data_IF_374757839038
#
_entry.id   IF_374757839038
#
_cell.length_a   1.000
_cell.length_b   1.000
_cell.length_c   1.000
_cell.angle_alpha   90.00
_cell.angle_beta   90.00
_cell.angle_gamma   90.00
#
_symmetry.space_group_name_H-M   'P 1'
#
loop_
_entity.id
_entity.type
_entity.pdbx_description
1 polymer ?
#
# COMPACT_ATOMS: atom_id res chain seq x y z
N UNK A 1 30.45 13.54 22.26
CA UNK A 1 29.04 12.91 21.46
C UNK A 1 28.63 12.32 22.63
N UNK A 2 27.36 12.72 22.71
CA UNK A 2 26.21 11.65 23.96
C UNK A 2 26.12 10.32 22.83
N UNK A 3 26.33 8.92 23.23
CA UNK A 3 25.80 8.02 22.40
C UNK A 3 23.82 7.86 22.96
N UNK A 4 23.38 8.21 21.49
CA UNK A 4 21.97 8.12 21.29
C UNK A 4 21.75 7.00 21.77
N UNK A 5 20.63 7.48 22.46
CA UNK A 5 20.03 6.34 23.38
C UNK A 5 19.00 5.44 23.31
N UNK A 6 18.47 5.98 21.68
CA UNK A 6 18.02 5.16 20.91
C UNK A 6 18.53 3.89 19.73
N UNK A 7 18.22 2.97 19.87
CA UNK A 7 18.80 1.49 19.52
C UNK A 7 18.67 1.87 17.97
N UNK A 8 19.55 1.64 17.12
CA UNK A 8 19.15 1.26 15.86
C UNK A 8 18.75 -0.43 15.61
N UNK A 9 17.82 -0.34 14.88
CA UNK A 9 17.06 -1.72 14.64
C UNK A 9 17.58 -2.07 13.26
N UNK A 10 17.31 -3.09 13.27
CA UNK A 10 17.35 -4.00 11.76
C UNK A 10 16.37 -4.88 11.93
N UNK A 11 15.08 -4.62 11.57
CA UNK A 11 13.90 -5.74 11.07
C UNK A 11 14.39 -7.12 10.55
N UNK A 12 15.20 -6.49 9.59
CA UNK A 12 15.69 -7.38 8.26
C UNK A 12 15.38 -8.80 8.54
N UNK A 13 14.97 -9.63 8.17
CA UNK A 13 14.10 -11.42 8.28
C UNK A 13 15.98 -11.85 8.21
N UNK A 14 16.34 -12.78 9.46
CA UNK A 14 17.46 -13.29 9.24
C UNK A 14 17.75 -14.85 10.07
N UNK A 15 17.26 -15.57 9.62
CA UNK A 15 16.77 -16.60 10.31
C UNK A 15 18.11 -17.73 9.65
N UNK A 16 19.01 -18.35 9.69
CA UNK A 16 20.56 -19.14 9.46
C UNK A 16 20.16 -20.79 9.71
N UNK A 17 18.83 -21.19 10.05
CA UNK A 17 18.52 -22.56 10.28
C UNK A 17 17.29 -22.70 9.44
N UNK A 18 16.46 -23.59 8.83
CA UNK A 18 15.37 -23.90 8.26
C UNK A 18 14.36 -24.34 9.40
N UNK A 19 13.10 -23.73 9.31
CA UNK A 19 11.80 -23.87 10.02
C UNK A 19 11.70 -25.36 10.26
N UNK A 20 11.67 -26.17 11.58
CA UNK A 20 11.20 -27.28 11.96
C UNK A 20 9.79 -27.89 12.20
N UNK A 21 9.21 -28.45 11.54
CA UNK A 21 7.88 -28.87 12.09
C UNK A 21 8.20 -29.32 13.81
N UNK A 22 9.04 -29.68 14.51
CA UNK A 22 8.85 -30.38 15.62
C UNK A 22 9.42 -29.48 16.66
N UNK A 23 9.76 -28.77 16.23
CA UNK A 23 10.38 -27.69 17.32
C UNK A 23 9.01 -26.21 17.66
N UNK A 24 8.37 -25.71 19.15
CA UNK A 24 7.39 -25.66 18.88
C UNK A 24 7.74 -24.00 19.29
N UNK A 25 8.94 -23.63 19.37
CA UNK A 25 9.73 -22.19 18.99
C UNK A 25 9.04 -21.65 17.74
N UNK A 26 9.98 -22.61 16.70
CA UNK A 26 9.63 -22.21 15.23
C UNK A 26 7.97 -22.35 14.95
N UNK A 27 7.01 -22.94 15.95
CA UNK A 27 5.43 -22.78 15.53
C UNK A 27 5.19 -20.88 16.09
N UNK A 28 6.03 -20.69 17.29
CA UNK A 28 5.76 -19.27 17.90
C UNK A 28 6.21 -18.13 16.86
N UNK A 29 7.42 -18.43 16.52
CA UNK A 29 8.19 -17.95 15.58
C UNK A 29 7.71 -17.91 14.11
N UNK A 30 6.96 -18.54 13.30
CA UNK A 30 5.88 -18.47 12.06
C UNK A 30 4.62 -17.67 12.48
N UNK A 31 4.04 -18.13 14.04
CA UNK A 31 2.88 -17.35 14.61
C UNK A 31 3.05 -15.69 14.10
N UNK A 32 4.10 -15.67 14.70
CA UNK A 32 4.77 -14.11 15.01
C UNK A 32 4.97 -13.30 13.60
N UNK A 33 5.69 -13.89 12.48
CA UNK A 33 5.80 -13.77 11.39
C UNK A 33 4.24 -13.49 11.02
N UNK A 34 3.27 -14.76 10.85
CA UNK A 34 2.12 -14.11 10.39
C UNK A 34 1.05 -13.15 10.37
N UNK A 35 1.66 -12.76 11.74
CA UNK A 35 0.66 -11.87 12.38
C UNK A 35 1.22 -10.50 12.48
N UNK A 36 2.41 -10.59 12.98
CA UNK A 36 3.35 -9.09 12.92
C UNK A 36 4.51 -8.86 11.59
N UNK A 37 4.85 -9.89 11.09
CA UNK A 37 6.21 -9.90 10.75
C UNK A 37 6.14 -10.48 8.93
N UNK A 38 4.92 -10.14 8.28
CA UNK A 38 5.09 -11.43 7.22
C UNK A 38 6.33 -11.40 6.14
N UNK A 39 6.72 -10.14 5.94
CA UNK A 39 7.52 -10.36 4.53
C UNK A 39 9.05 -11.14 5.43
N UNK A 40 9.07 -11.87 6.39
CA UNK A 40 10.26 -12.81 6.59
C UNK A 40 9.45 -13.98 6.24
N UNK A 41 8.60 -14.49 6.45
CA UNK A 41 7.72 -15.73 5.28
C UNK A 41 8.69 -15.36 4.04
N UNK A 42 7.94 -13.94 3.23
CA UNK A 42 8.29 -14.18 1.70
C UNK A 42 9.96 -14.40 1.62
N UNK A 43 10.80 -13.45 2.42
CA UNK A 43 12.45 -13.52 1.96
C UNK A 43 12.45 -15.15 2.48
N UNK A 44 11.87 -15.55 3.66
CA UNK A 44 12.92 -17.02 4.15
C UNK A 44 11.96 -18.07 3.47
N UNK A 45 10.86 -17.74 2.10
CA UNK A 45 10.66 -18.78 0.82
C UNK A 45 11.66 -18.40 -0.35
N UNK A 46 12.12 -17.14 -0.26
CA UNK A 46 12.60 -16.66 -1.43
C UNK A 46 13.87 -17.27 -1.20
N UNK A 47 14.69 -16.84 0.09
CA UNK A 47 16.16 -17.61 0.49
C UNK A 47 16.17 -18.94 0.38
N UNK A 48 15.23 -19.45 0.80
CA UNK A 48 15.56 -21.48 1.06
C UNK A 48 14.63 -22.19 -0.19
N UNK A 49 13.77 -21.18 -0.46
CA UNK A 49 12.98 -22.41 -1.44
C UNK A 49 13.27 -21.98 -2.87
N UNK A 50 14.27 -20.83 -3.08
CA UNK A 50 15.11 -20.65 -4.64
C UNK A 50 14.46 -21.16 -5.34
N UNK A 51 13.63 -20.06 -6.22
CA UNK A 51 12.80 -20.28 -7.93
C UNK A 51 12.21 -21.58 -7.66
N UNK A 52 10.93 -21.79 -7.84
CA UNK A 52 10.22 -22.98 -8.01
C UNK A 52 10.31 -24.03 -7.05
N UNK A 53 11.00 -24.04 -5.94
CA UNK A 53 11.07 -25.53 -5.04
C UNK A 53 9.87 -25.76 -4.21
N UNK A 54 8.83 -26.74 -4.50
CA UNK A 54 7.61 -27.18 -4.10
C UNK A 54 7.82 -27.92 -2.80
N UNK A 55 8.82 -28.40 -2.03
CA UNK A 55 8.88 -29.00 -0.61
C UNK A 55 9.01 -28.02 0.39
N UNK A 56 9.51 -26.38 0.12
CA UNK A 56 9.74 -25.63 1.53
C UNK A 56 8.22 -24.90 1.26
N UNK A 57 7.79 -24.68 0.54
CA UNK A 57 6.12 -24.33 0.81
C UNK A 57 4.71 -24.99 0.96
N UNK A 58 5.71 -26.09 0.51
CA UNK A 58 4.20 -27.53 0.61
C UNK A 58 4.76 -27.65 2.63
N UNK A 59 6.21 -27.99 3.33
CA UNK A 59 5.78 -27.59 4.48
C UNK A 59 5.74 -26.69 5.73
N UNK A 60 6.11 -25.50 4.48
CA UNK A 60 5.04 -24.20 5.48
C UNK A 60 3.82 -24.10 5.24
N UNK A 61 3.19 -24.58 4.27
CA UNK A 61 1.38 -24.73 4.19
C UNK A 61 0.91 -25.60 5.54
N UNK A 62 1.76 -26.61 5.21
CA UNK A 62 1.66 -27.90 6.34
C UNK A 62 1.67 -27.48 8.06
N UNK A 63 2.73 -26.57 8.13
CA UNK A 63 2.74 -25.62 9.53
C UNK A 63 1.86 -24.66 9.63
N UNK A 64 1.56 -23.82 8.43
CA UNK A 64 -0.01 -22.52 8.77
C UNK A 64 -0.68 -23.85 8.96
N UNK A 65 -1.72 -24.48 8.55
CA UNK A 65 -2.39 -25.67 8.30
C UNK A 65 -2.38 -26.25 9.76
N UNK A 66 -1.57 -26.63 10.17
CA UNK A 66 -1.88 -26.94 11.76
C UNK A 66 -1.92 -25.34 12.63
N UNK A 67 -1.46 -24.32 12.33
CA UNK A 67 -1.13 -23.23 13.09
C UNK A 67 -2.99 -22.58 13.03
N UNK A 68 -3.74 -23.07 11.96
CA UNK A 68 -5.24 -22.34 11.70
C UNK A 68 -5.87 -23.42 12.78
N UNK A 69 -5.23 -24.62 13.24
CA UNK A 69 -6.23 -25.55 13.95
C UNK A 69 -5.84 -25.77 15.34
N UNK A 70 -4.51 -25.35 15.77
CA UNK A 70 -3.83 -25.43 17.03
C UNK A 70 -3.99 -23.60 17.85
N UNK A 71 -4.41 -22.99 17.24
CA UNK A 71 -4.22 -21.20 17.45
C UNK A 71 -5.44 -20.93 18.37
N UNK A 72 -6.73 -21.88 17.55
CA UNK A 72 -8.24 -21.28 18.21
C UNK A 72 -8.19 -22.18 19.51
N UNK A 73 -7.80 -23.32 19.63
CA UNK A 73 -7.91 -24.53 20.37
C UNK A 73 -7.35 -23.74 21.85
N UNK A 74 -6.18 -23.72 21.47
CA UNK A 74 -5.53 -22.94 22.15
C UNK A 74 -6.23 -21.60 23.69
N UNK A 75 -6.13 -20.60 22.07
CA UNK A 75 -6.78 -19.25 22.69
C UNK A 75 -8.60 -19.55 23.69
N UNK A 76 -9.36 -20.84 22.91
CA UNK A 76 -10.03 -20.88 23.84
C UNK A 76 -10.23 -21.78 25.08
N UNK A 77 -8.86 -22.75 25.14
CA UNK A 77 -8.24 -22.89 26.74
C UNK A 77 -8.36 -21.76 27.40
N UNK A 78 -7.46 -21.14 27.09
CA UNK A 78 -7.32 -20.03 27.50
C UNK A 78 -8.10 -19.08 28.51
N UNK A 79 -8.72 -18.98 27.47
CA UNK A 79 -9.95 -18.11 27.83
C UNK A 79 -11.05 -18.94 28.80
N UNK A 80 -11.03 -20.45 28.56
CA UNK A 80 -12.02 -21.38 30.02
C UNK A 80 -11.15 -20.90 30.94
N UNK A 81 -9.95 -21.30 31.19
CA UNK A 81 -9.13 -21.06 32.61
C UNK A 81 -9.32 -19.87 33.11
N UNK A 82 -9.64 -18.89 32.29
CA UNK A 82 -10.00 -17.50 32.73
C UNK A 82 -11.37 -16.90 32.97
N UNK A 83 -11.86 -18.07 33.41
CA UNK A 83 -13.36 -17.98 33.86
C UNK A 83 -14.11 -18.12 32.48
N UNK A 84 -14.01 -17.35 31.31
CA UNK A 84 -15.13 -17.18 30.33
C UNK A 84 -15.75 -18.38 29.18
N UNK A 85 -17.27 -18.73 29.16
CA UNK A 85 -17.65 -19.54 28.77
C UNK A 85 -17.35 -20.27 27.32
N UNK A 86 -16.97 -20.86 27.13
CA UNK A 86 -16.52 -21.63 25.89
C UNK A 86 -17.27 -22.61 25.38
N UNK A 87 -17.96 -22.33 24.22
CA UNK A 87 -18.51 -23.33 23.31
C UNK A 87 -17.99 -24.13 22.55
N UNK A 88 -16.99 -25.37 23.17
CA UNK A 88 -16.32 -25.91 22.42
C UNK A 88 -16.61 -26.42 20.93
N UNK A 89 -18.39 -26.85 20.45
CA UNK A 89 -19.07 -27.30 19.39
C UNK A 89 -18.82 -26.46 18.56
N UNK A 90 -18.82 -25.26 18.60
CA UNK A 90 -18.78 -23.81 18.09
C UNK A 90 -17.52 -23.55 17.44
N UNK A 91 -16.45 -24.02 18.86
CA UNK A 91 -15.08 -23.68 18.05
C UNK A 91 -14.65 -24.88 17.14
N UNK A 92 -15.18 -26.61 17.00
CA UNK A 92 -14.63 -27.30 16.18
C UNK A 92 -15.63 -27.26 15.13
N UNK A 93 -17.07 -26.63 15.21
CA UNK A 93 -17.56 -25.95 13.69
C UNK A 93 -16.67 -25.23 13.19
N UNK A 94 -16.07 -24.01 13.91
CA UNK A 94 -15.89 -23.15 13.24
C UNK A 94 -14.45 -23.64 12.70
N UNK A 95 -13.24 -24.14 13.41
CA UNK A 95 -12.29 -24.70 12.63
C UNK A 95 -12.44 -25.43 11.59
N UNK A 96 -13.31 -26.58 11.61
CA UNK A 96 -13.47 -27.53 10.43
C UNK A 96 -13.98 -26.40 9.04
N UNK A 97 -15.07 -25.44 9.20
CA UNK A 97 -15.01 -24.97 8.21
C UNK A 97 -13.91 -23.84 7.57
N UNK A 98 -13.53 -23.45 8.72
CA UNK A 98 -12.22 -22.74 8.15
C UNK A 98 -11.56 -22.93 7.09
N UNK A 99 -10.69 -24.06 7.70
CA UNK A 99 -10.02 -25.20 6.90
C UNK A 99 -11.06 -25.75 5.41
N UNK A 100 -11.66 -25.97 5.65
CA UNK A 100 -12.71 -26.62 4.29
C UNK A 100 -12.50 -25.17 3.49
N UNK A 101 -12.85 -24.22 3.89
CA UNK A 101 -13.60 -22.95 2.81
C UNK A 101 -12.13 -22.14 2.58
N UNK A 102 -10.68 -22.32 3.58
CA UNK A 102 -9.75 -21.64 3.43
C UNK A 102 -8.43 -22.37 2.15
N UNK A 103 -8.69 -24.16 2.65
CA UNK A 103 -7.98 -25.23 1.52
C UNK A 103 -8.51 -24.79 0.24
N UNK A 104 -10.22 -24.76 0.23
CA UNK A 104 -10.91 -25.45 -1.35
C UNK A 104 -10.77 -24.35 -2.19
N UNK A 105 -10.96 -23.06 -1.36
CA UNK A 105 -11.12 -21.82 -2.23
C UNK A 105 -9.54 -21.25 -2.80
N UNK A 106 -8.54 -21.45 -1.66
CA UNK A 106 -7.33 -21.17 -1.85
C UNK A 106 -6.28 -21.53 -3.12
N UNK A 107 -7.04 -23.34 -2.54
CA UNK A 107 -6.39 -24.12 -4.17
C UNK A 107 -7.35 -23.45 -5.22
N UNK A 108 -8.71 -23.55 -5.72
CA UNK A 108 -9.25 -23.38 -6.97
C UNK A 108 -8.50 -21.71 -7.62
N UNK A 109 -8.84 -20.54 -6.77
CA UNK A 109 -8.75 -19.31 -6.64
C UNK A 109 -7.10 -19.32 -7.64
N UNK A 110 -6.42 -19.93 -6.90
CA UNK A 110 -4.67 -19.58 -6.41
C UNK A 110 -4.53 -20.79 -8.01
N UNK A 111 -4.75 -21.91 -8.30
CA UNK A 111 -4.57 -22.85 -9.63
C UNK A 111 -5.30 -22.03 -10.89
N UNK A 112 -6.43 -22.24 -10.59
CA UNK A 112 -7.41 -21.37 -11.75
C UNK A 112 -7.08 -19.87 -12.51
N UNK A 113 -6.68 -19.13 -11.37
CA UNK A 113 -6.20 -17.37 -11.91
C UNK A 113 -4.92 -18.00 -12.52
N UNK A 114 -3.71 -18.77 -11.78
CA UNK A 114 -2.30 -18.85 -12.20
C UNK A 114 -2.38 -19.43 -12.86
N UNK A 115 -3.02 -20.72 -13.45
CA UNK A 115 -2.88 -20.98 -14.79
C UNK A 115 -3.92 -20.45 -16.17
N UNK A 116 -5.14 -20.44 -15.91
CA UNK A 116 -5.84 -18.88 -16.62
C UNK A 116 -4.66 -18.07 -17.48
N UNK A 117 -4.56 -16.92 -16.61
CA UNK A 117 -3.44 -16.26 -16.81
C UNK A 117 -2.53 -16.42 -17.69
N UNK A 118 -1.32 -17.41 -16.86
CA UNK A 118 -0.57 -17.27 -17.27
C UNK A 118 -0.41 -18.15 -19.12
N UNK A 119 -1.27 -19.00 -19.36
CA UNK A 119 -1.70 -19.91 -20.59
C UNK A 119 -2.38 -19.10 -21.14
N UNK A 120 -3.48 -18.13 -21.16
CA UNK A 120 -4.41 -17.38 -22.20
C UNK A 120 -2.93 -16.02 -23.02
N UNK A 121 -2.25 -15.38 -21.92
CA UNK A 121 -1.25 -14.52 -22.63
C UNK A 121 -0.11 -15.65 -23.29
N UNK A 122 0.40 -16.56 -23.23
CA UNK A 122 1.15 -16.93 -23.80
C UNK A 122 0.54 -17.67 -25.07
N UNK A 123 -0.99 -18.15 -25.10
CA UNK A 123 -1.54 -18.47 -26.79
C UNK A 123 -2.12 -17.66 -27.41
N UNK A 124 -2.75 -16.64 -26.47
CA UNK A 124 -3.62 -15.07 -27.30
C UNK A 124 -2.25 -14.70 -28.20
N UNK A 125 -1.13 -14.12 -27.91
CA UNK A 125 -0.53 -13.47 -28.94
C UNK A 125 -0.16 -14.90 -30.13
N UNK A 126 0.10 -15.62 -29.67
CA UNK A 126 0.54 -16.67 -30.44
C UNK A 126 -0.28 -17.44 -31.79
N UNK A 127 -1.78 -17.34 -31.44
CA UNK A 127 -3.34 -17.60 -32.24
C UNK A 127 -4.09 -16.28 -32.74
N UNK A 128 -3.60 -15.00 -32.58
CA UNK A 128 -4.24 -13.82 -33.65
C UNK A 128 -3.71 -14.05 -34.67
N UNK A 129 -2.47 -14.58 -35.17
CA UNK A 129 -2.68 -15.08 -36.41
C UNK A 129 -3.75 -16.08 -37.31
N UNK A 130 -4.43 -16.88 -36.50
CA UNK A 130 -5.46 -17.76 -36.75
C UNK A 130 -6.49 -17.28 -37.32
N UNK A 131 -7.09 -15.82 -37.07
CA UNK A 131 -8.64 -15.09 -37.02
C UNK A 131 -8.49 -14.86 -38.30
N UNK A 132 -7.80 -15.35 -39.43
CA UNK A 132 -8.03 -14.43 -40.84
C UNK A 132 -9.05 -15.65 -41.54
N UNK A 133 -9.50 -17.04 -41.29
CA UNK A 133 -10.23 -17.82 -41.94
C UNK A 133 -11.63 -18.55 -41.31
N UNK A 134 -12.18 -18.43 -39.95
CA UNK A 134 -13.23 -19.02 -38.87
C UNK A 134 -14.42 -18.15 -39.27
N UNK A 135 -14.61 -16.73 -39.57
CA UNK A 135 -15.89 -16.29 -40.14
C UNK A 135 -16.47 -16.75 -41.61
N UNK A 136 -17.92 -17.67 -40.97
CA UNK A 136 -18.82 -18.04 -42.27
C UNK A 136 -19.77 -18.73 -41.56
N UNK A 137 -19.27 -20.32 -40.83
CA UNK A 137 -20.26 -21.21 -41.00
C UNK A 137 -21.29 -21.83 -39.29
N UNK A 138 -21.23 -20.40 -38.41
CA UNK A 138 -21.32 -20.80 -36.83
C UNK A 138 -23.33 -20.14 -36.95
N UNK A 139 -23.56 -19.50 -37.85
CA UNK A 139 -24.58 -18.63 -37.13
C UNK A 139 -26.36 -19.52 -37.68
N UNK A 140 -25.98 -20.70 -38.24
CA UNK A 140 -27.32 -20.78 -39.02
C UNK A 140 -28.10 -22.41 -38.36
N UNK A 141 -27.42 -23.02 -37.63
CA UNK A 141 -28.18 -23.74 -36.77
C UNK A 141 -28.55 -23.92 -35.16
N UNK A 142 -28.05 -23.09 -34.43
CA UNK A 142 -28.58 -22.44 -33.48
C UNK A 142 -29.67 -22.64 -32.62
N UNK A 143 -30.58 -22.09 -33.75
CA UNK A 143 -31.67 -21.22 -33.20
C UNK A 143 -32.89 -21.28 -33.05
N UNK A 144 -33.53 -22.85 -33.78
CA UNK A 144 -34.42 -23.55 -34.13
C UNK A 144 -34.90 -24.26 -32.93
N UNK A 145 -33.60 -24.83 -32.05
CA UNK A 145 -33.58 -26.08 -31.03
C UNK A 145 -33.78 -25.34 -29.62
N UNK A 146 -33.40 -24.01 -28.97
CA UNK A 146 -33.04 -24.01 -28.15
C UNK A 146 -34.83 -23.70 -27.31
N UNK A 147 -35.81 -23.09 -28.64
CA UNK A 147 -36.57 -22.29 -27.53
C UNK A 147 -38.20 -23.62 -27.21
N UNK A 148 -37.84 -25.02 -27.41
CA UNK A 148 -39.12 -25.43 -27.62
C UNK A 148 -38.79 -26.72 -25.45
N UNK A 149 -37.89 -26.48 -25.27
CA UNK A 149 -37.08 -27.22 -24.40
C UNK A 149 -36.80 -26.58 -23.06
N UNK A 150 -37.19 -25.39 -23.19
CA UNK A 150 -37.00 -24.40 -21.87
C UNK A 150 -38.24 -24.21 -21.18
N UNK A 151 -39.48 -23.55 -21.96
CA UNK A 151 -40.27 -23.23 -21.04
C UNK A 151 -41.30 -24.30 -20.66
N UNK A 152 -40.98 -26.19 -20.89
CA UNK A 152 -41.87 -26.78 -20.51
C UNK A 152 -41.27 -27.07 -18.79
N UNK A 153 -39.90 -27.07 -18.59
CA UNK A 153 -39.24 -27.10 -17.44
C UNK A 153 -39.01 -26.35 -16.43
N UNK A 154 -39.27 -25.27 -16.54
CA UNK A 154 -39.20 -23.96 -15.88
C UNK A 154 -40.10 -23.66 -14.90
N UNK A 155 -40.97 -23.73 -15.61
CA UNK A 155 -42.63 -23.20 -14.59
C UNK A 155 -42.93 -24.79 -13.48
N UNK A 156 -42.84 -25.82 -13.97
CA UNK A 156 -43.20 -26.76 -13.35
C UNK A 156 -42.07 -26.79 -11.82
N UNK A 157 -41.10 -26.52 -11.93
CA UNK A 157 -39.60 -26.77 -10.92
C UNK A 157 -39.76 -25.55 -10.05
N UNK A 158 -40.49 -24.39 -10.57
CA UNK A 158 -40.20 -23.00 -9.97
C UNK A 158 -41.33 -22.85 -8.77
N UNK A 159 -42.35 -23.50 -9.13
CA UNK A 159 -43.45 -23.27 -8.05
C UNK A 159 -43.39 -24.26 -7.35
N UNK A 160 -43.35 -25.38 -7.02
CA UNK A 160 -43.31 -26.14 -5.85
C UNK A 160 -41.85 -26.07 -4.95
N UNK A 161 -40.91 -25.25 -5.18
CA UNK A 161 -39.18 -24.95 -4.91
C UNK A 161 -39.49 -23.64 -4.06
N UNK A 162 -40.30 -22.78 -4.22
CA UNK A 162 -40.37 -21.28 -4.22
C UNK A 162 -41.43 -21.22 -2.33
N UNK A 163 -42.35 -22.24 -2.47
CA UNK A 163 -43.16 -22.33 -1.14
C UNK A 163 -42.45 -22.75 -0.21
N UNK A 164 -41.76 -23.90 -0.65
CA UNK A 164 -40.76 -24.78 0.67
C UNK A 164 -39.19 -23.74 1.05
N UNK A 165 -39.61 -22.90 0.56
CA UNK A 165 -37.78 -21.50 0.43
C UNK A 165 -38.45 -20.89 1.49
N UNK A 166 -39.49 -20.08 1.62
CA UNK A 166 -40.20 -19.59 2.53
C UNK A 166 -40.14 -19.62 4.27
N UNK A 167 -40.46 -20.91 4.46
CA UNK A 167 -40.82 -21.63 5.98
C UNK A 167 -39.55 -21.95 6.59
N UNK A 168 -38.92 -22.47 5.60
CA UNK A 168 -37.14 -23.02 5.49
C UNK A 168 -36.41 -21.45 5.98
N UNK A 169 -36.59 -20.41 5.40
CA UNK A 169 -36.28 -19.07 5.53
C UNK A 169 -36.16 -18.57 6.95
N UNK A 170 -37.57 -18.33 7.58
CA UNK A 170 -37.63 -17.95 8.65
C UNK A 170 -37.21 -18.57 9.71
N UNK A 171 -37.30 -20.16 9.92
CA UNK A 171 -36.69 -21.22 10.76
C UNK A 171 -35.25 -20.97 11.13
N UNK A 172 -34.50 -20.81 9.89
CA UNK A 172 -33.09 -20.68 9.75
C UNK A 172 -33.29 -19.60 9.71
N UNK A 173 -33.77 -18.22 9.20
CA UNK A 173 -33.38 -16.88 10.13
C UNK A 173 -33.13 -16.54 10.93
N UNK A 174 -34.18 -16.99 11.63
CA UNK A 174 -34.47 -16.56 13.35
C UNK A 174 -33.88 -17.51 14.09
N UNK A 175 -33.33 -19.13 14.20
CA UNK A 175 -32.83 -19.47 15.29
C UNK A 175 -30.81 -19.19 14.56
N UNK A 176 -30.88 -19.14 13.20
CA UNK A 176 -29.33 -17.90 13.28
C UNK A 176 -28.96 -17.20 13.58
N UNK A 177 -30.46 -15.96 13.15
CA UNK A 177 -30.10 -14.51 14.17
C UNK A 177 -29.79 -14.74 15.08
N UNK A 178 -30.19 -15.26 16.33
CA UNK A 178 -30.45 -15.59 17.21
C UNK A 178 -28.93 -16.26 18.10
N UNK A 179 -28.23 -17.22 17.36
CA UNK A 179 -27.55 -17.79 17.83
C UNK A 179 -26.33 -17.42 17.42
N UNK A 180 -26.05 -17.01 15.99
CA UNK A 180 -25.07 -15.96 15.46
C UNK A 180 -24.94 -14.61 16.24
N UNK A 181 -25.91 -14.33 16.68
CA UNK A 181 -26.12 -13.02 17.70
C UNK A 181 -25.25 -12.73 19.09
N UNK A 182 -25.84 -13.97 19.74
CA UNK A 182 -25.41 -13.88 21.04
C UNK A 182 -23.77 -14.41 21.38
N UNK A 183 -23.64 -15.45 20.25
CA UNK A 183 -22.04 -16.19 20.21
C UNK A 183 -21.23 -15.25 19.71
N UNK A 184 -21.48 -13.93 19.21
CA UNK A 184 -20.37 -13.38 18.22
C UNK A 184 -20.28 -11.83 18.82
N UNK A 185 -20.96 -11.43 20.22
CA UNK A 185 -20.96 -10.85 21.20
C UNK A 185 -19.13 -10.25 21.77
N UNK A 186 -18.93 -11.25 22.09
CA UNK A 186 -17.64 -11.66 23.19
C UNK A 186 -16.67 -12.39 22.50
N UNK A 187 -17.30 -13.40 21.27
CA UNK A 187 -16.33 -14.31 21.05
C UNK A 187 -15.87 -13.74 19.94
N UNK A 188 -16.47 -13.27 19.01
CA UNK A 188 -16.63 -12.48 17.64
C UNK A 188 -15.59 -11.86 17.06
N UNK A 189 -14.98 -10.76 18.24
CA UNK A 189 -13.69 -10.33 18.01
C UNK A 189 -12.35 -11.16 18.32
N UNK A 190 -12.25 -11.68 19.21
CA UNK A 190 -11.10 -12.67 19.02
C UNK A 190 -10.80 -13.77 17.50
N UNK A 191 -12.24 -13.91 17.51
CA UNK A 191 -12.81 -15.12 15.95
C UNK A 191 -12.13 -14.36 14.94
N UNK A 192 -12.66 -13.31 14.68
CA UNK A 192 -12.40 -12.69 13.25
C UNK A 192 -10.42 -12.06 13.06
N UNK A 193 -10.31 -12.17 14.52
CA UNK A 193 -8.82 -11.92 14.13
C UNK A 193 -7.99 -13.00 14.29
N UNK A 194 -8.32 -14.35 14.43
CA UNK A 194 -7.29 -15.22 14.16
C UNK A 194 -8.11 -16.04 12.87
N UNK A 195 -9.42 -15.96 12.80
CA UNK A 195 -9.37 -17.02 11.25
C UNK A 195 -9.42 -16.15 9.87
N UNK A 196 -9.50 -14.81 10.10
CA UNK A 196 -9.59 -13.94 8.68
C UNK A 196 -8.24 -13.87 7.96
N UNK A 197 -7.04 -13.90 9.21
CA UNK A 197 -5.62 -13.82 9.35
C UNK A 197 -4.68 -14.81 8.57
N UNK A 198 -4.97 -16.31 9.06
CA UNK A 198 -4.08 -17.30 8.98
C UNK A 198 -4.56 -17.98 7.39
N UNK A 199 -5.70 -17.87 7.23
CA UNK A 199 -6.20 -17.66 5.80
C UNK A 199 -5.90 -16.99 4.38
N UNK A 200 -5.60 -15.48 4.79
CA UNK A 200 -4.58 -14.58 3.55
C UNK A 200 -3.44 -14.96 3.59
N UNK A 201 -2.31 -15.75 4.68
CA UNK A 201 -1.16 -16.44 4.76
C UNK A 201 -1.24 -17.63 4.13
N UNK A 202 -2.05 -18.39 3.73
CA UNK A 202 -2.42 -20.08 2.87
C UNK A 202 -2.76 -19.54 1.91
N UNK A 203 -3.58 -18.13 1.50
CA UNK A 203 -3.89 -18.26 -0.02
C UNK A 203 -2.42 -17.40 -0.50
N UNK A 204 -1.64 -16.42 0.23
CA UNK A 204 -0.52 -16.02 -0.69
C UNK A 204 0.28 -16.75 -0.24
N UNK A 205 0.17 -18.10 0.13
CA UNK A 205 1.49 -19.29 -0.18
C UNK A 205 1.18 -19.97 -1.23
N UNK A 206 -0.31 -20.14 -1.63
CA UNK A 206 -0.87 -20.92 -2.70
C UNK A 206 -0.79 -20.24 -3.89
N UNK A 207 -0.82 -19.02 -4.03
CA UNK A 207 -1.14 -18.07 -5.01
C UNK A 207 0.02 -17.57 -5.83
N UNK A 208 1.34 -18.70 -5.45
CA UNK A 208 2.52 -18.30 -5.82
C UNK A 208 3.04 -16.68 -6.19
N UNK A 209 4.21 -16.43 -6.34
CA UNK A 209 5.28 -15.46 -6.15
C UNK A 209 4.38 -13.56 -6.68
N UNK A 210 2.90 -14.07 -7.25
CA UNK A 210 2.50 -12.73 -7.68
C UNK A 210 1.21 -12.48 -7.03
N UNK A 211 0.88 -13.10 -5.71
CA UNK A 211 0.11 -12.97 -5.04
C UNK A 211 0.24 -11.81 -4.17
N UNK A 212 -0.63 -10.49 -4.75
CA UNK A 212 -0.17 -8.79 -3.88
C UNK A 212 -1.78 -9.12 -3.35
N UNK A 213 -1.73 -10.22 -1.83
CA UNK A 213 -2.76 -9.11 -0.95
C UNK A 213 -1.90 -10.17 0.23
N UNK A 214 -1.30 -9.30 0.86
CA UNK A 214 -0.84 -9.19 2.65
C UNK A 214 -1.86 -7.37 2.68
N UNK A 215 -2.51 -6.99 3.28
CA UNK A 215 -3.10 -5.78 3.61
C UNK A 215 -2.54 -5.38 4.81
N UNK A 216 -1.82 -4.32 4.82
CA UNK A 216 -0.19 -3.40 5.63
C UNK A 216 -1.12 -3.23 7.08
N UNK A 217 -1.74 -4.00 7.66
CA UNK A 217 -2.41 -2.86 8.78
C UNK A 217 -2.77 -4.53 9.15
N UNK A 218 -1.86 -4.60 10.90
CA UNK A 218 -2.61 -5.48 11.90
C UNK A 218 -3.22 -4.50 12.53
N UNK A 219 -4.33 -4.82 13.28
CA UNK A 219 -5.48 -4.50 14.43
C UNK A 219 -4.97 -5.26 15.36
N UNK A 220 -3.97 -5.76 15.49
CA UNK A 220 -3.48 -6.07 17.08
C UNK A 220 -2.02 -5.17 16.95
N UNK A 221 -1.94 -4.24 17.82
CA UNK A 221 -0.59 -3.88 18.15
C UNK A 221 0.25 -4.70 18.85
N UNK A 222 1.70 -4.68 18.87
CA UNK A 222 2.96 -5.11 19.73
C UNK A 222 2.39 -4.38 21.10
N UNK A 223 2.48 -5.19 22.27
CA UNK A 223 2.16 -3.93 23.95
C UNK A 223 3.34 -3.20 23.81
N UNK A 224 2.87 -2.15 24.19
CA UNK A 224 3.98 -0.98 24.55
C UNK A 224 4.78 -0.61 23.57
N UNK A 225 4.52 -0.82 22.15
CA UNK A 225 5.40 -0.34 21.10
C UNK A 225 4.66 0.98 21.14
N UNK A 226 3.91 1.16 20.61
CA UNK A 226 3.32 2.64 20.58
C UNK A 226 4.41 4.31 21.81
N UNK A 227 3.89 3.65 22.91
CA UNK A 227 4.83 4.35 23.97
C UNK A 227 6.50 3.91 23.80
N UNK A 228 6.95 2.98 23.52
CA UNK A 228 8.68 2.85 23.09
C UNK A 228 8.69 3.56 21.59
N UNK A 229 8.02 4.18 20.86
CA UNK A 229 8.12 4.91 19.55
C UNK A 229 8.12 6.30 20.09
N UNK A 230 7.03 6.60 20.78
CA UNK A 230 6.90 7.60 21.28
C UNK A 230 8.22 8.24 21.67
N UNK A 231 9.01 7.42 22.91
CA UNK A 231 10.02 7.85 23.57
C UNK A 231 11.04 8.10 22.78
N UNK A 232 10.96 6.89 21.44
CA UNK A 232 12.13 7.61 20.82
C UNK A 232 12.29 8.42 19.53
N UNK A 233 11.18 8.68 19.39
CA UNK A 233 10.73 10.43 18.60
C UNK A 233 11.21 11.42 19.72
N UNK A 234 10.94 11.21 20.60
CA UNK A 234 11.20 12.48 21.50
C UNK A 234 12.77 12.99 21.89
N UNK A 235 13.13 11.83 22.17
CA UNK A 235 14.57 11.41 22.51
C UNK A 235 15.91 11.79 20.88
N UNK A 236 15.93 11.06 19.55
CA UNK A 236 16.13 11.34 18.92
C UNK A 236 15.33 11.21 17.33
N UNK A 237 15.27 12.20 16.79
CA UNK A 237 13.83 12.02 15.70
C UNK A 237 14.36 11.42 14.25
N UNK A 238 15.83 11.28 14.09
CA UNK A 238 16.50 10.99 12.93
C UNK A 238 16.72 9.51 13.08
N UNK A 239 17.18 8.87 14.09
CA UNK A 239 17.27 7.78 14.74
C UNK A 239 16.00 6.63 14.65
N UNK A 240 14.90 7.62 15.42
CA UNK A 240 13.23 6.95 15.91
C UNK A 240 13.14 7.01 14.10
N UNK A 241 12.79 8.16 13.37
CA UNK A 241 12.60 7.61 11.40
C UNK A 241 13.31 6.55 10.79
N UNK A 242 14.35 6.21 11.10
CA UNK A 242 14.88 5.08 10.27
C UNK A 242 14.53 3.50 11.05
N UNK A 243 13.82 3.69 12.35
CA UNK A 243 13.48 2.36 13.12
C UNK A 243 11.62 2.74 12.84
N UNK A 244 10.90 3.88 12.90
CA UNK A 244 9.99 3.74 12.14
C UNK A 244 9.85 3.17 10.99
N UNK A 245 10.65 3.30 9.96
CA UNK A 245 10.82 2.94 8.48
C UNK A 245 10.78 1.45 8.39
N UNK A 246 11.87 0.85 9.57
CA UNK A 246 11.80 -0.38 9.86
C UNK A 246 10.24 -1.51 10.02
N UNK A 247 9.96 -0.97 10.83
CA UNK A 247 8.62 -1.44 11.50
C UNK A 247 7.77 -1.07 9.71
N UNK A 248 7.38 -0.18 9.62
CA UNK A 248 6.40 0.21 8.25
C UNK A 248 6.66 -0.69 7.24
N UNK A 249 8.20 -1.05 6.93
CA UNK A 249 8.67 -1.50 5.86
C UNK A 249 8.20 -3.34 5.92
N UNK A 250 8.59 -3.89 7.36
CA UNK A 250 9.10 -5.24 7.62
C UNK A 250 8.08 -5.96 8.56
N UNK A 251 6.89 -4.90 9.02
CA UNK A 251 5.77 -5.13 10.46
C UNK A 251 4.64 -4.41 9.76
N UNK A 252 3.81 -4.96 10.23
CA UNK A 252 2.40 -4.63 10.24
C UNK A 252 1.85 -3.68 10.92
N UNK A 253 2.61 -3.22 11.82
CA UNK A 253 2.43 -2.28 13.26
C UNK A 253 1.97 -0.88 12.58
N UNK A 254 1.43 -0.56 11.36
CA UNK A 254 0.73 0.56 10.67
C UNK A 254 0.46 1.48 11.81
N UNK A 255 -0.68 0.90 12.44
CA UNK A 255 -1.64 1.83 13.67
C UNK A 255 -0.61 2.23 15.04
N UNK A 256 0.45 1.58 15.50
CA UNK A 256 1.12 1.99 16.63
C UNK A 256 1.99 2.89 15.67
N UNK A 257 2.51 2.99 14.67
CA UNK A 257 3.36 4.05 14.25
C UNK A 257 2.38 5.36 14.25
N UNK A 258 1.66 5.29 13.39
CA UNK A 258 0.78 6.66 13.24
C UNK A 258 0.51 7.06 14.62
N UNK A 259 -0.18 6.36 15.38
CA UNK A 259 -0.55 6.78 16.47
C UNK A 259 0.55 7.72 17.74
N UNK A 260 1.50 6.95 17.34
CA UNK A 260 3.21 7.63 18.16
C UNK A 260 3.57 8.84 16.84
N UNK A 261 3.63 8.68 15.96
CA UNK A 261 3.76 10.51 14.77
C UNK A 261 2.67 11.17 15.65
N UNK A 262 1.24 11.09 15.60
CA UNK A 262 0.45 12.01 15.27
C UNK A 262 0.18 12.73 17.07
N UNK A 263 1.29 11.76 17.87
CA UNK A 263 1.34 12.35 19.50
C UNK A 263 2.24 12.72 19.15
N UNK A 264 3.41 12.73 19.06
CA UNK A 264 4.64 13.65 19.74
C UNK A 264 5.05 14.71 18.48
N UNK A 265 4.63 14.69 17.31
CA UNK A 265 4.84 15.73 16.42
C UNK A 265 3.78 17.00 16.83
N UNK A 266 2.66 17.26 17.00
CA UNK A 266 2.17 18.40 17.87
C UNK A 266 2.95 18.96 18.91
N UNK A 267 4.06 18.19 20.09
CA UNK A 267 4.90 18.63 21.05
C UNK A 267 5.71 19.26 20.88
N UNK A 268 6.29 19.57 19.64
CA UNK A 268 7.75 20.27 19.41
C UNK A 268 7.04 21.49 18.74
N UNK A 269 8.06 22.68 19.16
CA UNK A 269 8.13 24.05 18.44
C UNK A 269 7.40 23.72 17.03
N UNK A 270 6.47 25.28 16.65
CA UNK A 270 6.39 25.23 15.53
C UNK A 270 6.85 25.49 14.30
N UNK A 271 8.23 26.18 14.80
CA UNK A 271 8.80 25.65 13.93
C UNK A 271 9.67 25.04 13.82
N UNK A 272 9.99 23.75 13.91
CA UNK A 272 10.28 22.74 13.82
C UNK A 272 9.77 21.86 13.26
N UNK A 273 8.31 21.90 13.24
CA UNK A 273 7.21 21.08 12.23
C UNK A 273 7.66 20.75 11.04
N UNK A 274 7.90 21.40 10.14
CA UNK A 274 7.72 21.27 9.08
C UNK A 274 8.83 20.62 8.77
N UNK A 275 10.31 21.16 9.63
CA UNK A 275 11.73 20.57 9.08
C UNK A 275 11.35 18.71 9.80
N UNK A 276 10.66 18.53 10.73
CA UNK A 276 10.52 17.07 11.10
C UNK A 276 9.64 16.49 10.24
N UNK A 277 8.69 17.11 9.66
CA UNK A 277 7.63 16.30 8.49
C UNK A 277 8.34 16.16 7.14
N UNK A 278 9.27 17.08 6.91
CA UNK A 278 10.11 16.99 5.68
C UNK A 278 10.82 15.99 6.26
N UNK A 279 11.58 15.75 7.18
CA UNK A 279 12.50 14.16 7.45
C UNK A 279 11.62 12.99 7.19
N UNK A 280 10.40 13.05 7.45
CA UNK A 280 9.36 12.19 7.61
C UNK A 280 9.39 11.53 6.11
N UNK A 281 9.15 12.93 5.12
CA UNK A 281 8.98 12.68 3.64
C UNK A 281 9.99 12.07 2.72
N UNK A 282 11.11 12.33 3.24
CA UNK A 282 12.50 11.86 2.76
C UNK A 282 12.62 10.83 2.10
N UNK A 283 12.02 9.73 3.02
CA UNK A 283 12.90 7.93 2.37
C UNK A 283 11.70 7.01 2.97
N UNK A 284 10.67 7.86 3.38
CA UNK A 284 8.98 7.24 3.36
C UNK A 284 8.88 4.87 3.02
N UNK A 285 8.89 4.68 3.81
CA UNK A 285 8.63 3.06 3.56
C UNK A 285 7.02 2.87 3.05
N UNK A 286 6.22 4.04 3.47
CA UNK A 286 4.70 3.64 3.36
C UNK A 286 4.20 5.42 3.25
N UNK A 287 4.02 6.10 2.06
CA UNK A 287 3.24 7.33 1.92
C UNK A 287 2.13 7.17 2.98
N UNK A 288 1.51 6.17 2.92
CA UNK A 288 0.00 6.25 4.03
C UNK A 288 0.76 6.83 4.97
N UNK A 289 1.43 6.60 5.92
CA UNK A 289 1.94 7.74 7.04
C UNK A 289 1.74 8.78 6.88
N UNK A 290 2.20 9.87 5.97
CA UNK A 290 2.06 11.23 5.79
C UNK A 290 -0.33 11.18 5.40
N UNK A 291 -0.11 10.45 4.25
CA UNK A 291 -1.81 10.66 4.51
C UNK A 291 -2.53 10.42 5.55
N UNK A 292 -2.17 9.80 6.37
CA UNK A 292 -3.00 9.47 7.49
C UNK A 292 -2.91 10.24 8.93
N UNK A 293 -1.25 11.25 8.81
CA UNK A 293 -0.60 11.33 9.59
C UNK A 293 -1.71 13.39 9.31
N UNK A 294 -2.11 13.89 8.48
CA UNK A 294 -3.04 14.60 7.81
C UNK A 294 -4.78 14.36 7.95
N UNK A 295 -4.68 12.90 7.50
CA UNK A 295 -6.42 12.97 8.28
C UNK A 295 -6.64 12.19 9.67
N UNK A 296 -7.71 13.09 10.14
CA UNK A 296 -8.51 12.51 11.50
C UNK A 296 -9.48 10.79 10.97
N UNK A 297 -7.95 9.90 11.15
CA UNK A 297 -8.83 8.72 11.18
C UNK A 297 -9.33 8.13 12.56
N UNK A 298 -10.77 7.75 12.21
CA UNK A 298 -11.38 7.10 13.28
C UNK A 298 -10.68 5.30 13.17
N UNK A 299 -9.85 5.11 14.23
CA UNK A 299 -9.39 3.86 14.36
C UNK A 299 -10.38 2.52 13.71
N UNK A 300 -11.52 2.79 12.87
CA UNK A 300 -11.82 1.24 12.34
C UNK A 300 -12.77 1.88 10.70
N UNK A 301 -12.50 3.26 10.26
CA UNK A 301 -13.13 3.68 9.11
C UNK A 301 -12.35 4.33 8.37
N UNK A 302 -11.14 3.62 7.67
CA UNK A 302 -10.19 3.98 6.30
C UNK A 302 -10.77 4.39 4.92
N UNK A 303 -11.93 4.53 4.92
CA UNK A 303 -12.68 4.52 3.67
C UNK A 303 -13.14 5.56 3.43
N UNK A 304 -13.21 6.72 4.35
CA UNK A 304 -13.69 7.88 4.19
C UNK A 304 -12.74 9.31 5.31
N UNK A 305 -11.30 8.84 4.94
CA UNK A 305 -10.46 9.90 5.77
C UNK A 305 -10.50 11.23 4.78
N UNK A 306 -11.06 12.02 5.29
CA UNK A 306 -10.76 13.41 4.52
C UNK A 306 -9.67 14.01 5.27
N UNK A 307 -8.79 14.48 4.43
CA UNK A 307 -7.34 15.12 4.51
C UNK A 307 -8.03 16.72 5.48
N UNK A 308 -7.43 16.55 6.24
CA UNK A 308 -7.17 18.10 7.37
C UNK A 308 -6.09 19.21 6.96
N UNK A 309 -6.52 20.09 7.30
CA UNK A 309 -5.57 21.38 7.31
C UNK A 309 -5.56 22.04 8.47
N UNK A 310 -5.95 21.57 9.89
CA UNK A 310 -6.87 22.30 10.35
C UNK A 310 -5.64 22.62 11.68
N UNK A 311 -4.44 21.65 11.59
CA UNK A 311 -3.04 22.06 12.07
C UNK A 311 -2.30 22.00 11.53
N UNK A 312 -0.59 22.64 11.66
CA UNK A 312 0.37 22.89 11.20
C UNK A 312 1.08 21.42 10.97
N UNK A 313 0.96 20.67 11.68
CA UNK A 313 1.49 19.32 11.40
C UNK A 313 0.56 18.16 10.76
N UNK A 314 -0.49 18.86 10.38
CA UNK A 314 -1.29 18.16 9.72
C UNK A 314 -1.31 18.58 7.87
N UNK A 315 -1.35 19.82 8.10
CA UNK A 315 -1.07 20.88 6.80
C UNK A 315 0.40 20.40 6.08
N UNK A 316 1.16 20.65 6.75
CA UNK A 316 2.94 19.90 6.51
C UNK A 316 2.49 18.27 5.94
N UNK A 317 2.27 17.83 6.86
CA UNK A 317 2.30 16.57 6.10
C UNK A 317 0.85 16.13 4.87
N UNK A 318 0.01 16.85 4.71
CA UNK A 318 -0.71 16.92 3.53
C UNK A 318 -0.58 17.52 2.54
N UNK A 319 0.70 18.80 2.68
CA UNK A 319 1.67 19.30 1.34
C UNK A 319 2.62 18.39 0.58
N UNK A 320 3.33 17.34 1.77
CA UNK A 320 4.29 16.26 1.44
C UNK A 320 3.49 15.56 0.10
N UNK A 321 2.34 14.63 0.96
CA UNK A 321 1.41 13.64 0.46
C UNK A 321 1.47 14.15 -1.13
N UNK A 322 0.78 15.76 -1.04
CA UNK A 322 0.26 15.95 -2.29
C UNK A 322 1.17 16.29 -3.25
N UNK A 323 2.72 16.75 -2.79
CA UNK A 323 3.51 16.62 -4.07
C UNK A 323 4.19 15.05 -4.49
N UNK A 324 4.06 14.21 -3.59
CA UNK A 324 3.98 12.64 -3.85
C UNK A 324 3.36 12.47 -4.86
N UNK A 325 1.96 13.08 -5.03
CA UNK A 325 0.59 12.38 -5.94
C UNK A 325 0.51 13.11 -6.75
N UNK A 326 1.57 14.52 -6.98
CA UNK A 326 1.61 15.41 -7.95
C UNK A 326 -0.05 16.32 -8.21
N UNK A 327 -0.28 16.34 -7.40
CA UNK A 327 -1.55 17.59 -7.02
C UNK A 327 -1.00 18.52 -6.56
N UNK A 328 -0.47 19.58 -7.26
CA UNK A 328 0.49 20.58 -7.29
C UNK A 328 -0.70 21.65 -6.73
N UNK A 329 -1.78 21.53 -6.94
CA UNK A 329 -3.16 22.85 -5.99
C UNK A 329 -3.27 22.57 -5.24
N UNK A 330 -3.33 21.29 -4.77
CA UNK A 330 -4.01 20.95 -3.61
C UNK A 330 -2.44 21.11 -2.28
N UNK A 331 -1.24 20.84 -2.79
CA UNK A 331 -0.05 21.11 -2.34
C UNK A 331 0.25 22.38 -2.16
N UNK A 332 -0.06 23.48 -2.71
CA UNK A 332 0.06 24.93 -2.43
C UNK A 332 -0.87 25.23 -1.61
N UNK A 333 -2.07 24.78 -1.59
CA UNK A 333 -3.34 25.24 -0.67
C UNK A 333 -2.58 24.65 1.17
N UNK A 334 -1.97 23.28 0.83
CA UNK A 334 -1.85 23.02 2.21
C UNK A 334 -0.32 24.07 2.77
N UNK A 335 0.65 24.11 1.68
CA UNK A 335 1.48 25.01 2.49
C UNK A 335 1.05 26.15 2.32
N UNK A 336 0.09 27.15 2.04
CA UNK A 336 -0.50 28.03 2.32
C UNK A 336 -1.05 28.39 3.77
N UNK A 337 -0.87 27.08 4.42
CA UNK A 337 -1.46 27.32 5.80
C UNK A 337 -0.30 27.69 6.75
N UNK A 338 0.78 27.14 6.04
CA UNK A 338 2.04 26.90 7.24
C UNK A 338 2.91 28.03 6.77
N UNK A 339 2.47 29.03 5.79
CA UNK A 339 3.57 29.94 5.06
C UNK A 339 4.46 30.44 6.50
N UNK A 340 3.56 30.81 7.24
CA UNK A 340 4.29 31.63 8.55
C UNK A 340 5.01 31.40 9.40
N UNK A 341 4.99 30.07 9.32
CA UNK A 341 6.53 28.75 10.16
C UNK A 341 7.64 28.94 9.42
N UNK A 342 8.81 28.66 10.17
CA UNK A 342 10.22 28.46 9.33
C UNK A 342 9.90 27.58 8.75
N UNK A 343 10.84 27.38 6.94
CA UNK A 343 10.19 26.65 6.02
C UNK A 343 9.50 26.54 5.36
N UNK A 344 7.93 27.38 6.21
CA UNK A 344 6.95 27.75 5.46
C UNK A 344 6.66 28.47 3.87
N UNK A 345 7.55 29.46 3.87
CA UNK A 345 7.04 30.20 2.63
C UNK A 345 8.29 29.34 1.60
N UNK A 346 9.59 28.69 1.66
CA UNK A 346 10.21 28.22 0.89
C UNK A 346 9.41 26.88 0.69
N UNK A 347 8.54 26.20 1.48
CA UNK A 347 7.52 24.92 0.86
C UNK A 347 6.48 25.40 0.30
N UNK A 348 5.84 26.54 0.68
CA UNK A 348 4.59 27.63 -0.61
C UNK A 348 5.74 28.17 -1.56
N UNK A 349 6.58 29.04 -1.72
CA UNK A 349 7.06 29.44 -3.11
C UNK A 349 7.94 27.95 -3.89
N UNK A 350 7.96 26.34 -3.53
CA UNK A 350 8.46 25.69 -4.36
C UNK A 350 7.26 25.21 -5.07
N UNK A 351 6.23 24.73 -3.99
CA UNK A 351 4.70 23.93 -4.49
C UNK A 351 4.16 24.88 -5.09
N UNK A 352 4.30 26.09 -5.13
CA UNK A 352 3.76 27.32 -6.58
C UNK A 352 4.53 27.41 -7.70
N UNK A 353 5.63 27.33 -7.85
CA UNK A 353 6.60 27.15 -8.48
C UNK A 353 6.61 25.73 -9.58
N UNK A 354 6.48 24.44 -9.20
CA UNK A 354 6.24 23.29 -9.55
C UNK A 354 4.40 23.29 -10.39
N UNK A 355 3.99 23.83 -9.32
CA UNK A 355 2.58 23.98 -9.92
C UNK A 355 2.28 24.55 -11.36
N UNK A 356 3.16 26.10 -11.51
CA UNK A 356 3.48 26.97 -12.29
C UNK A 356 4.13 26.26 -13.81
N UNK A 357 5.05 25.41 -13.82
CA UNK A 357 5.93 24.89 -14.41
C UNK A 357 4.94 23.59 -14.73
N UNK A 358 3.90 22.82 -14.03
CA UNK A 358 3.55 21.60 -14.39
C UNK A 358 2.59 21.52 -15.32
N UNK A 359 1.88 23.30 -15.43
CA UNK A 359 0.96 23.79 -16.60
C UNK A 359 1.41 24.18 -17.64
N UNK A 360 2.69 24.80 -17.81
CA UNK A 360 3.32 25.17 -19.23
C UNK A 360 3.85 23.49 -20.03
N UNK A 361 2.79 23.68 -21.00
CA UNK A 361 2.80 22.18 -21.76
C UNK A 361 3.08 22.96 -23.31
N UNK A 362 3.18 23.67 -23.59
CA UNK A 362 3.96 24.75 -24.57
C UNK A 362 5.16 25.68 -25.06
N UNK A 363 5.30 26.00 -26.21
CA UNK A 363 6.92 26.47 -26.18
C UNK A 363 6.95 27.50 -26.03
N UNK A 364 5.81 28.62 -26.26
CA UNK A 364 5.13 29.56 -25.88
C UNK A 364 4.81 29.92 -24.50
N UNK A 365 3.89 28.56 -23.76
CA UNK A 365 3.66 28.58 -22.56
C UNK A 365 5.18 28.75 -21.35
N UNK A 366 5.98 27.90 -21.95
CA UNK A 366 7.17 27.64 -21.17
C UNK A 366 8.02 29.02 -21.44
N UNK A 367 8.46 29.70 -22.14
CA UNK A 367 9.00 30.96 -22.79
C UNK A 367 7.99 32.13 -21.39
N UNK A 368 6.92 32.05 -21.84
CA UNK A 368 5.86 32.87 -21.06
C UNK A 368 6.55 32.93 -19.30
N UNK A 369 6.85 32.25 -19.17
CA UNK A 369 7.31 31.72 -17.26
C UNK A 369 7.88 32.64 -17.03
N UNK A 370 7.58 33.47 -15.62
CA UNK A 370 8.79 34.37 -14.92
C UNK A 370 9.96 33.07 -14.49
N UNK A 371 10.87 33.84 -14.23
CA UNK A 371 12.20 32.89 -13.67
C UNK A 371 11.52 32.98 -11.99
N UNK A 372 11.42 31.82 -11.27
CA UNK A 372 11.25 31.32 -10.02
C UNK A 372 12.55 32.18 -9.24
N UNK A 373 12.15 32.73 -8.11
CA UNK A 373 13.38 32.91 -6.96
C UNK A 373 13.80 31.63 -6.57
N UNK A 374 14.91 32.02 -6.15
CA UNK A 374 15.69 30.71 -5.69
C UNK A 374 15.33 30.98 -3.81
N UNK A 375 15.42 29.76 -3.14
CA UNK A 375 15.25 30.04 -1.35
C UNK A 375 16.39 30.92 -0.35
N UNK A 376 15.97 31.61 0.07
CA UNK A 376 17.84 31.87 0.77
C UNK A 376 17.93 30.56 1.36
N UNK A 377 19.48 30.56 1.32
CA UNK A 377 20.76 29.80 2.37
C UNK A 377 20.17 30.07 4.13
N UNK A 378 19.95 28.85 4.63
CA UNK A 378 20.10 27.54 5.01
C UNK A 378 18.72 27.26 4.04
N UNK A 379 18.44 26.36 3.04
CA UNK A 379 17.58 25.71 2.79
C UNK A 379 16.69 24.30 3.08
N UNK A 380 15.60 24.08 3.25
CA UNK A 380 14.86 23.03 3.66
C UNK A 380 15.35 22.02 2.67
N UNK A 381 15.40 22.14 1.13
CA UNK A 381 15.31 21.22 -0.18
C UNK A 381 16.40 21.91 -0.90
N UNK A 382 17.87 21.90 -0.67
CA UNK A 382 18.56 22.32 -1.50
C UNK A 382 18.49 21.71 -2.96
N UNK A 383 18.69 20.25 -2.99
CA UNK A 383 18.29 19.52 -4.21
C UNK A 383 17.30 19.99 -5.88
N UNK A 384 16.04 20.13 -4.51
CA UNK A 384 15.34 20.62 -5.44
C UNK A 384 15.00 21.66 -5.97
N UNK A 385 15.72 23.14 -5.27
CA UNK A 385 15.88 24.23 -5.99
C UNK A 385 16.60 24.30 -6.79
N UNK A 386 17.69 23.82 -6.89
CA UNK A 386 18.87 22.83 -7.88
C UNK A 386 18.38 22.57 -9.08
N UNK A 387 17.37 21.34 -9.47
CA UNK A 387 16.39 21.18 -10.36
C UNK A 387 15.86 22.75 -11.13
N UNK A 388 15.14 23.44 -9.81
CA UNK A 388 14.36 24.01 -10.46
C UNK A 388 15.29 24.91 -10.92
N UNK A 389 16.46 25.93 -10.41
CA UNK A 389 17.35 26.45 -11.04
C UNK A 389 17.85 25.68 -12.38
N UNK A 390 17.97 24.56 -12.66
CA UNK A 390 18.04 24.09 -13.70
C UNK A 390 16.82 24.61 -14.80
N UNK A 391 15.37 24.36 -14.23
CA UNK A 391 15.17 24.55 -15.41
C UNK A 391 14.47 25.87 -15.52
N UNK A 392 15.07 26.76 -14.67
CA UNK A 392 15.16 28.73 -15.23
C UNK A 392 16.01 28.75 -15.68
N UNK A 393 17.29 27.83 -16.08
CA UNK A 393 17.95 27.75 -17.30
C UNK A 393 16.92 27.82 -18.80
N UNK A 394 16.45 26.84 -18.65
CA UNK A 394 16.10 26.01 -19.70
C UNK A 394 14.50 27.18 -20.23
N UNK A 395 13.86 28.06 -19.25
CA UNK A 395 12.82 28.92 -19.82
C UNK A 395 13.53 29.97 -20.30
N UNK A 396 14.73 30.57 -19.55
CA UNK A 396 15.33 32.09 -19.86
C UNK A 396 16.00 31.32 -21.73
N UNK A 397 16.58 30.70 -22.08
CA UNK A 397 16.89 29.98 -23.17
C UNK A 397 15.86 29.54 -24.05
N UNK A 398 14.84 29.25 -23.84
CA UNK A 398 13.35 29.21 -24.65
C UNK A 398 12.87 30.59 -25.16
N UNK A 399 12.93 31.73 -23.64
CA UNK A 399 12.41 33.02 -24.07
C UNK A 399 13.79 33.81 -25.24
N UNK A 400 14.40 33.64 -24.70
CA UNK A 400 15.43 33.97 -25.92
C UNK A 400 15.56 33.01 -27.50
N UNK A 401 15.27 32.16 -27.62
CA UNK A 401 14.95 31.53 -28.85
C UNK A 401 13.50 31.54 -29.80
N UNK A 402 12.66 32.55 -28.78
CA UNK A 402 11.33 32.84 -29.80
C UNK A 402 11.90 33.86 -30.56
N UNK A 403 13.00 34.29 -30.54
CA UNK A 403 13.12 35.37 -32.17
C UNK A 403 13.90 34.35 -33.21
N UNK A 404 15.36 33.53 -32.80
CA UNK A 404 15.59 32.35 -33.84
C UNK A 404 16.24 31.23 -32.96
N UNK A 405 15.37 30.26 -33.12
CA UNK A 405 15.44 28.96 -32.74
C UNK A 405 16.77 27.97 -33.36
N UNK A 406 18.02 28.14 -32.89
CA UNK A 406 18.70 27.26 -33.50
C UNK A 406 18.91 25.87 -33.18
N UNK A 407 19.30 25.01 -33.70
CA UNK A 407 19.74 23.31 -34.00
C UNK A 407 20.28 23.12 -32.39
N UNK A 408 21.69 24.16 -32.66
CA UNK A 408 22.64 24.23 -31.25
C UNK A 408 22.08 24.66 -30.20
N UNK A 409 20.54 25.85 -30.20
CA UNK A 409 20.25 25.76 -28.67
C UNK A 409 19.34 25.09 -28.48
N UNK A 410 18.56 24.25 -29.36
CA UNK A 410 17.78 22.94 -29.07
C UNK A 410 18.20 21.54 -28.17
N UNK A 411 19.40 21.45 -28.59
CA UNK A 411 20.50 20.91 -28.47
C UNK A 411 21.19 20.78 -26.72
N UNK A 412 21.03 21.90 -26.30
CA UNK A 412 21.36 22.11 -25.09
C UNK A 412 20.24 22.11 -24.17
N UNK A 413 19.50 22.88 -24.79
CA UNK A 413 17.95 22.70 -24.01
C UNK A 413 17.42 21.38 -23.35
N UNK A 414 17.61 20.27 -24.69
CA UNK A 414 17.57 19.25 -24.60
C UNK A 414 18.57 18.47 -23.81
N UNK A 415 19.37 19.06 -23.51
CA UNK A 415 20.59 18.59 -22.99
C UNK A 415 20.45 18.92 -21.23
N UNK A 416 20.19 19.79 -20.92
CA UNK A 416 20.09 20.34 -19.33
C UNK A 416 18.46 19.64 -18.98
N UNK A 417 17.28 19.38 -19.47
CA UNK A 417 16.08 18.62 -19.77
C UNK A 417 16.69 16.79 -18.95
N UNK A 418 17.48 16.98 -19.75
CA UNK A 418 18.16 15.10 -19.94
C UNK A 418 19.07 15.06 -18.94
N UNK A 419 19.97 15.81 -18.25
CA UNK A 419 20.47 16.12 -17.06
C UNK A 419 19.88 16.10 -15.78
N UNK A 420 18.83 16.95 -16.01
CA UNK A 420 17.58 16.21 -14.84
C UNK A 420 16.89 15.19 -14.79
N UNK A 421 16.64 15.02 -15.90
CA UNK A 421 16.18 13.47 -15.46
C UNK A 421 16.89 12.37 -15.67
N UNK A 422 18.13 12.36 -15.82
CA UNK A 422 19.35 11.26 -15.67
C UNK A 422 19.89 11.48 -14.69
N UNK A 423 20.79 12.88 -14.58
CA UNK A 423 21.91 12.75 -13.03
C UNK A 423 21.58 13.33 -11.53
N UNK A 424 20.23 14.52 -11.98
CA UNK A 424 19.67 14.77 -10.64
C UNK A 424 18.98 14.05 -10.43
N UNK A 425 18.32 13.36 -10.92
CA UNK A 425 17.38 12.49 -10.18
C UNK A 425 17.39 11.55 -8.83
N UNK A 426 18.48 10.93 -9.15
CA UNK A 426 19.11 10.07 -8.32
C UNK A 426 19.40 10.91 -6.83
N UNK A 427 19.29 12.20 -6.62
CA UNK A 427 19.39 12.85 -5.79
C UNK A 427 18.19 13.99 -5.17
N UNK A 428 17.07 14.01 -5.74
CA UNK A 428 16.39 14.20 -5.66
C UNK A 428 15.17 13.94 -4.68
N UNK A 429 14.71 14.73 -3.76
CA UNK A 429 13.83 13.86 -2.55
C UNK A 429 12.59 13.45 -2.98
N UNK A 430 12.13 12.25 -2.42
CA UNK A 430 11.11 11.08 -2.97
C UNK A 430 10.39 11.56 -2.99
N UNK A 431 9.43 13.16 -2.54
CA UNK A 431 8.29 13.88 -2.69
C UNK A 431 7.75 14.52 -3.86
N UNK A 432 8.86 15.20 -4.42
CA UNK A 432 9.01 15.90 -5.39
C UNK A 432 9.17 15.31 -6.53
N UNK A 433 10.18 14.31 -6.79
CA UNK A 433 11.15 13.59 -7.34
C UNK A 433 9.96 13.12 -8.60
N UNK A 434 9.15 13.18 -8.30
CA UNK A 434 8.25 12.29 -9.44
C UNK A 434 7.56 13.44 -10.20
N UNK A 435 7.45 14.57 -9.85
CA UNK A 435 6.72 15.99 -10.39
C UNK A 435 7.81 16.12 -11.43
N UNK A 436 8.81 16.61 -10.48
CA UNK A 436 10.58 17.01 -11.38
C UNK A 436 10.17 16.97 -12.90
N UNK A 437 10.52 15.40 -12.36
CA UNK A 437 10.56 14.08 -13.57
C UNK A 437 9.86 14.38 -14.98
N UNK A 438 8.45 14.22 -14.38
CA UNK A 438 7.38 14.57 -15.40
C UNK A 438 7.50 15.98 -15.70
N UNK A 439 7.86 17.25 -15.25
CA UNK A 439 7.82 18.63 -16.38
C UNK A 439 9.14 18.64 -16.55
N UNK A 440 10.09 18.13 -16.79
CA UNK A 440 10.99 18.10 -17.32
C UNK A 440 10.93 16.83 -18.80
N UNK A 441 10.47 16.07 -18.48
CA UNK A 441 10.19 15.03 -19.70
C UNK A 441 9.33 15.73 -20.39
N UNK A 442 8.02 16.39 -20.06
CA UNK A 442 6.57 17.37 -20.68
C UNK A 442 7.30 18.58 -21.18
N UNK A 443 8.72 18.92 -20.84
CA UNK A 443 9.06 20.35 -21.43
C UNK A 443 9.79 19.81 -22.70
N UNK A 444 10.91 18.62 -22.42
CA UNK A 444 11.81 18.02 -23.16
C UNK A 444 10.86 17.44 -24.83
N UNK A 445 9.76 16.70 -24.28
CA UNK A 445 8.68 16.20 -25.82
C UNK A 445 8.99 17.56 -26.53
N UNK A 446 7.73 18.62 -25.57
CA UNK A 446 7.24 20.08 -25.83
C UNK A 446 8.48 20.53 -27.46
N UNK A 447 9.63 20.50 -26.72
CA UNK A 447 11.09 21.36 -27.32
C UNK A 447 11.68 20.55 -28.57
N UNK A 448 11.25 19.49 -28.40
CA UNK A 448 11.71 18.01 -29.62
C UNK A 448 10.70 18.61 -30.74
N UNK A 449 9.41 18.46 -30.35
CA UNK A 449 8.46 18.83 -31.51
C UNK A 449 8.54 20.18 -32.11
N UNK A 450 9.05 21.20 -31.78
CA UNK A 450 8.48 22.20 -32.04
C UNK A 450 9.55 22.63 -32.96
N UNK A 451 9.67 22.04 -34.15
CA UNK A 451 10.69 21.55 -35.53
C UNK A 451 10.19 21.44 -36.41
#
# INVERSE_FOLDING_TARGET
MKESTVPTINLAPKLRRDLSLWNPFDYLLLLYWVFYFPQAVRWYVETRGGGDNHPVQLRLGIQGLLLTVITPLIICSIAANLGLSVNWVGVVLGVASGVAFGVVLGVEWGVVLGVEWGVAFGVEWGAVSGVVWGGVWGAVLGVTSGVALGVVWGVVWGVVWGVSGAVLGVVWGVVSGVAWGVVWGVSGVVFIFAFFRLDNWLIGLLAGPQGRLFPRITLLPLPGLTSTLQQWLQQDWETAINNLNQYLRYSRQFIPVLAAVNRVLPQFPEAEIIYRVSRLAENPSDWQLLKYASASAKLFSWSDSQIRLDTPARAAAAGFWYLHQQDTEKAEKAFAVVRSLAYGEEMYSLAQTLHRFSRAATFDGIASLEVAPIAPEPSLRPQTWQAISSLNRVIAEIALAQRSYSQETKDRIIGELSDIIDQQAANLPLAEKALILSIAQKWKTCCSSSL
#
